data_IF_175763338227
#
_entry.id   IF_175763338227
#
_cell.length_a   1.000
_cell.length_b   1.000
_cell.length_c   1.000
_cell.angle_alpha   90.00
_cell.angle_beta   90.00
_cell.angle_gamma   90.00
#
_symmetry.space_group_name_H-M   'P 1'
#
loop_
_entity.id
_entity.type
_entity.pdbx_description
1 polymer ?
#
# COMPACT_ATOMS: atom_id res chain seq x y z
N UNK A 1 1.30 48.48 9.37
CA UNK A 1 0.27 48.45 9.91
C UNK A 1 -1.17 47.29 9.34
N UNK A 2 -0.70 46.83 10.42
CA UNK A 2 -1.54 45.00 10.07
C UNK A 2 -3.37 45.42 10.21
N UNK A 3 -3.41 45.17 8.41
CA UNK A 3 -4.86 45.17 7.88
C UNK A 3 -5.97 43.53 8.72
N UNK A 4 -5.51 43.31 10.01
CA UNK A 4 -6.18 42.61 10.21
C UNK A 4 -7.16 42.60 11.07
N UNK A 5 -8.20 43.62 11.34
CA UNK A 5 -9.33 43.94 12.26
C UNK A 5 -10.43 43.83 11.90
N UNK A 6 -10.64 43.67 10.30
CA UNK A 6 -11.84 44.02 9.67
C UNK A 6 -12.89 42.53 8.85
N UNK A 7 -12.12 41.67 9.70
CA UNK A 7 -12.55 39.99 8.78
C UNK A 7 -13.64 39.50 9.95
N UNK A 8 -15.35 39.78 9.98
CA UNK A 8 -16.25 39.10 10.97
C UNK A 8 -16.47 37.98 10.37
N UNK A 9 -15.62 37.37 8.85
CA UNK A 9 -17.03 36.47 8.35
C UNK A 9 -15.77 35.05 8.53
N UNK A 10 -16.76 34.36 9.62
CA UNK A 10 -16.30 33.54 10.04
C UNK A 10 -15.81 31.94 9.39
N UNK A 11 -16.65 32.01 7.99
CA UNK A 11 -16.36 30.97 7.01
C UNK A 11 -14.73 31.19 6.65
N UNK A 12 -14.02 32.34 7.06
CA UNK A 12 -12.98 32.67 6.24
C UNK A 12 -11.63 32.00 6.59
N UNK A 13 -12.11 31.91 8.21
CA UNK A 13 -11.14 31.23 8.93
C UNK A 13 -11.32 29.58 8.96
N UNK A 14 -12.26 29.10 8.41
CA UNK A 14 -12.76 27.79 8.24
C UNK A 14 -12.05 27.20 6.91
N UNK A 15 -11.93 27.93 6.07
CA UNK A 15 -11.53 27.78 4.68
C UNK A 15 -10.44 28.35 4.13
N UNK A 16 -9.66 28.98 4.90
CA UNK A 16 -8.47 28.40 5.17
C UNK A 16 -7.62 27.62 4.60
N UNK A 17 -7.20 27.68 3.35
CA UNK A 17 -6.45 26.34 3.00
C UNK A 17 -5.13 25.96 3.66
N UNK A 18 -5.39 25.40 4.72
CA UNK A 18 -4.43 25.21 6.14
C UNK A 18 -4.17 23.55 5.62
N UNK A 19 -3.14 23.05 5.91
CA UNK A 19 -2.34 21.63 5.73
C UNK A 19 -3.70 20.60 6.14
N UNK A 20 -4.29 19.88 4.91
CA UNK A 20 -5.40 19.15 4.74
C UNK A 20 -4.87 17.76 6.31
N UNK A 21 -5.66 17.58 7.12
CA UNK A 21 -5.28 16.98 8.40
C UNK A 21 -5.20 15.34 7.57
N UNK A 22 -3.66 14.75 8.04
CA UNK A 22 -3.64 13.88 7.07
C UNK A 22 -2.94 12.39 8.82
N UNK A 23 -3.74 11.80 8.97
CA UNK A 23 -3.79 10.81 9.96
C UNK A 23 -2.34 10.04 9.57
N UNK A 24 -1.27 10.39 10.40
CA UNK A 24 0.15 9.07 10.22
C UNK A 24 -1.06 7.78 10.83
N UNK A 25 -0.80 6.97 9.23
CA UNK A 25 -1.13 5.53 9.68
C UNK A 25 0.49 4.57 9.30
N UNK A 26 1.56 4.40 10.21
CA UNK A 26 2.32 3.89 9.28
C UNK A 26 1.97 2.38 8.57
N UNK A 27 2.87 2.38 7.61
CA UNK A 27 2.70 0.82 7.19
C UNK A 27 3.54 0.27 7.06
N UNK A 28 2.60 -0.59 8.92
CA UNK A 28 3.27 -1.86 9.29
C UNK A 28 3.61 -3.09 8.53
N UNK A 29 4.38 -3.43 7.69
CA UNK A 29 4.95 -4.89 7.22
C UNK A 29 5.48 -5.70 7.97
N UNK A 30 5.10 -7.22 7.86
CA UNK A 30 5.83 -8.22 8.59
C UNK A 30 5.46 -8.17 10.13
N UNK A 31 3.78 -8.30 10.44
CA UNK A 31 3.97 -8.28 11.76
C UNK A 31 4.03 -9.74 12.41
N UNK A 32 3.97 -10.91 11.92
CA UNK A 32 4.51 -11.97 12.68
C UNK A 32 6.36 -12.39 12.11
N UNK A 33 7.23 -12.04 12.97
CA UNK A 33 8.80 -12.20 12.49
C UNK A 33 8.86 -13.19 13.97
N UNK A 34 9.87 -13.60 13.80
CA UNK A 34 10.48 -14.92 14.87
C UNK A 34 10.42 -14.11 15.96
N UNK A 35 11.63 -12.91 15.62
CA UNK A 35 11.96 -12.09 16.75
C UNK A 35 11.01 -11.44 17.87
N UNK A 36 9.45 -10.93 16.60
CA UNK A 36 8.42 -10.00 17.54
C UNK A 36 7.49 -11.17 18.22
N UNK A 37 8.37 -12.59 17.95
CA UNK A 37 7.04 -13.64 19.17
C UNK A 37 7.42 -13.43 20.99
N UNK A 38 5.94 -13.33 21.41
CA UNK A 38 5.79 -13.28 22.98
C UNK A 38 6.71 -14.75 23.41
N UNK A 39 7.19 -14.69 24.53
CA UNK A 39 7.82 -15.73 25.06
C UNK A 39 7.02 -16.95 25.14
N UNK A 40 5.84 -16.68 25.72
CA UNK A 40 4.85 -18.14 25.96
C UNK A 40 4.35 -18.56 25.10
N UNK A 41 4.44 -18.54 23.47
CA UNK A 41 4.35 -19.12 22.43
C UNK A 41 5.67 -19.48 21.87
N UNK A 42 6.75 -18.73 22.22
CA UNK A 42 7.94 -19.50 21.69
C UNK A 42 8.49 -20.47 23.15
N UNK A 43 8.14 -20.66 23.95
CA UNK A 43 8.56 -22.11 24.62
C UNK A 43 7.84 -22.92 24.74
N UNK A 44 6.66 -23.15 23.85
CA UNK A 44 6.04 -24.58 23.52
C UNK A 44 7.00 -24.65 22.16
N UNK A 45 7.43 -23.83 21.96
CA UNK A 45 8.06 -24.05 20.28
C UNK A 45 9.29 -24.80 20.73
N UNK A 46 10.07 -23.53 21.26
CA UNK A 46 11.86 -24.19 21.90
C UNK A 46 11.58 -25.58 22.59
N UNK A 47 10.60 -26.51 22.85
CA UNK A 47 10.32 -27.43 23.63
C UNK A 47 9.80 -28.69 22.42
N UNK A 48 9.37 -28.04 20.94
CA UNK A 48 8.81 -29.03 19.78
C UNK A 48 10.06 -29.67 19.31
N UNK A 49 9.99 -30.50 18.27
CA UNK A 49 11.01 -31.95 17.57
C UNK A 49 11.79 -30.95 16.25
N UNK A 50 12.87 -30.65 16.78
CA UNK A 50 13.81 -30.48 15.55
C UNK A 50 13.36 -30.82 14.36
N UNK A 51 13.23 -30.20 12.75
CA UNK A 51 13.15 -30.90 11.61
C UNK A 51 14.32 -31.66 11.54
N UNK A 52 14.08 -33.19 10.69
CA UNK A 52 15.00 -34.21 10.28
C UNK A 52 16.04 -33.49 10.00
N UNK A 53 17.68 -33.88 10.04
CA UNK A 53 18.67 -33.60 9.59
C UNK A 53 18.86 -33.70 8.24
N UNK A 54 17.89 -33.23 7.55
CA UNK A 54 17.69 -33.64 5.74
C UNK A 54 18.84 -32.93 4.85
N UNK A 55 19.58 -32.03 5.54
CA UNK A 55 20.84 -31.56 5.31
C UNK A 55 22.06 -32.46 4.84
N UNK A 56 22.47 -33.52 5.07
CA UNK A 56 22.67 -34.52 5.41
C UNK A 56 22.58 -35.00 3.52
N UNK A 57 22.15 -34.90 3.04
CA UNK A 57 20.84 -35.24 1.80
C UNK A 57 21.38 -34.07 0.83
N UNK A 58 21.69 -33.07 0.89
CA UNK A 58 21.71 -31.57 0.00
C UNK A 58 22.95 -31.93 -0.68
N UNK A 59 23.93 -32.66 -0.48
CA UNK A 59 24.91 -33.60 -1.41
C UNK A 59 24.50 -33.85 -2.09
N UNK A 60 23.07 -35.11 -2.64
CA UNK A 60 22.99 -35.18 -3.60
C UNK A 60 21.79 -34.33 -4.60
N UNK A 61 21.21 -33.86 -3.77
CA UNK A 61 20.38 -32.71 -4.34
C UNK A 61 21.19 -31.64 -6.09
N UNK A 62 20.24 -31.65 -6.98
CA UNK A 62 20.97 -30.71 -7.71
C UNK A 62 20.62 -29.18 -7.27
N UNK A 63 19.87 -28.65 -6.15
CA UNK A 63 19.78 -27.46 -6.43
C UNK A 63 21.03 -27.34 -4.61
N UNK A 64 21.67 -27.91 -4.61
CA UNK A 64 22.45 -28.05 -3.39
C UNK A 64 22.54 -27.97 -1.96
N UNK A 65 23.15 -27.32 -1.09
CA UNK A 65 22.68 -27.09 0.11
C UNK A 65 21.01 -26.35 0.57
N UNK A 66 20.69 -26.08 1.37
CA UNK A 66 19.77 -26.45 1.87
C UNK A 66 18.47 -26.77 1.34
N UNK A 67 18.33 -26.90 0.18
CA UNK A 67 17.44 -27.95 -0.71
C UNK A 67 16.66 -28.61 -0.35
N UNK A 68 16.78 -29.77 0.55
CA UNK A 68 16.30 -30.91 1.17
C UNK A 68 15.13 -30.27 2.20
N UNK A 69 16.09 -29.36 3.06
CA UNK A 69 15.13 -29.00 4.08
C UNK A 69 13.68 -27.84 3.35
N UNK A 70 14.24 -27.26 2.78
CA UNK A 70 13.26 -26.37 1.40
C UNK A 70 12.60 -26.88 1.10
N UNK A 71 12.61 -28.14 0.87
CA UNK A 71 11.29 -29.27 -0.02
C UNK A 71 10.25 -29.77 1.50
N UNK A 72 10.89 -29.83 2.36
CA UNK A 72 10.37 -30.48 3.69
C UNK A 72 9.33 -29.49 4.38
N UNK A 73 10.44 -28.21 4.33
CA UNK A 73 9.06 -27.11 4.79
C UNK A 73 9.91 -25.75 4.11
N UNK A 74 9.14 -25.06 3.75
CA UNK A 74 9.41 -23.51 3.45
C UNK A 74 8.68 -22.70 3.61
N UNK A 75 9.03 -21.82 4.73
CA UNK A 75 8.01 -20.59 5.42
C UNK A 75 7.91 -19.53 3.83
N UNK A 76 8.35 -19.27 3.44
CA UNK A 76 8.75 -18.44 2.18
C UNK A 76 7.65 -18.83 1.11
N UNK A 77 6.98 -20.33 0.46
CA UNK A 77 6.36 -20.69 -0.54
C UNK A 77 4.95 -19.48 -0.38
N UNK A 78 4.29 -19.61 0.93
CA UNK A 78 2.94 -18.22 1.03
C UNK A 78 3.47 -17.05 0.33
N UNK A 79 4.73 -16.60 0.45
CA UNK A 79 4.88 -15.20 0.64
C UNK A 79 5.15 -14.84 -0.83
N UNK A 80 6.09 -16.48 -1.73
CA UNK A 80 5.96 -16.19 -3.11
C UNK A 80 4.74 -16.61 -4.38
N UNK A 81 4.35 -17.41 -3.80
CA UNK A 81 2.55 -17.64 -4.49
C UNK A 81 1.63 -16.38 -4.49
N UNK A 82 1.75 -16.08 -3.25
CA UNK A 82 0.50 -14.78 -3.09
C UNK A 82 1.27 -13.78 -3.83
N UNK A 83 2.76 -13.52 -3.90
CA UNK A 83 3.40 -12.20 -5.41
C UNK A 83 3.00 -13.04 -6.75
N UNK A 84 3.14 -14.30 -7.18
CA UNK A 84 2.86 -14.76 -8.45
C UNK A 84 1.36 -14.33 -8.55
N UNK A 85 0.21 -14.69 -8.00
CA UNK A 85 -1.36 -14.70 -8.02
C UNK A 85 -1.00 -13.30 -8.44
N UNK A 86 -0.60 -12.23 -7.40
CA UNK A 86 -1.33 -10.90 -7.87
C UNK A 86 -0.31 -10.05 -9.38
N UNK A 87 0.29 -10.85 -9.92
CA UNK A 87 0.85 -10.53 -11.20
C UNK A 87 -0.73 -10.33 -11.57
N UNK A 88 -0.76 -8.84 -12.31
CA UNK A 88 -2.18 -8.48 -12.53
C UNK A 88 -1.99 -8.94 -14.47
N UNK A 89 -3.05 -9.88 -14.55
CA UNK A 89 -3.66 -9.72 -16.56
C UNK A 89 -3.96 -8.30 -16.47
N UNK A 90 -3.32 -7.64 -16.27
CA UNK A 90 -3.31 -5.69 -16.89
C UNK A 90 -2.29 -6.08 -18.14
N UNK A 91 -2.84 -7.16 -19.13
CA UNK A 91 -2.79 -7.07 -20.53
C UNK A 91 -3.94 -6.20 -21.59
N UNK A 92 -3.94 -5.19 -22.02
CA UNK A 92 -4.69 -4.34 -22.61
C UNK A 92 -6.68 -3.87 -22.22
N UNK A 93 -5.87 -2.74 -20.99
CA UNK A 93 -7.01 -1.77 -21.52
C UNK A 93 -6.57 -0.28 -22.86
N UNK A 94 -6.92 -0.46 -23.60
CA UNK A 94 -6.52 0.30 -25.11
C UNK A 94 -7.48 1.69 -24.11
N UNK A 95 -6.62 2.52 -23.78
CA UNK A 95 -7.35 3.89 -23.63
C UNK A 95 -7.99 4.14 -24.87
N UNK A 96 -8.87 4.38 -25.77
CA UNK A 96 -9.51 4.74 -26.79
C UNK A 96 -10.07 6.05 -26.24
N UNK A 97 -9.12 7.37 -25.84
CA UNK A 97 -9.69 8.46 -25.44
C UNK A 97 -10.51 8.99 -26.96
N UNK A 98 -11.84 8.69 -26.73
CA UNK A 98 -12.73 9.42 -28.10
C UNK A 98 -13.25 10.63 -27.60
N UNK A 99 -13.09 11.70 -28.63
CA UNK A 99 -13.21 13.09 -28.27
C UNK A 99 -14.60 13.24 -27.33
N UNK A 100 -14.68 14.21 -26.41
CA UNK A 100 -15.24 14.72 -26.10
C UNK A 100 -15.80 16.36 -26.32
N UNK A 101 -16.68 16.58 -26.78
CA UNK A 101 -16.82 17.89 -27.58
C UNK A 101 -16.41 19.53 -26.97
N UNK A 102 -16.33 19.99 -27.36
CA UNK A 102 -15.71 21.16 -26.90
C UNK A 102 -16.71 22.44 -27.50
N UNK A 103 -18.27 22.26 -26.75
CA UNK A 103 -19.35 22.68 -27.04
C UNK A 103 -20.08 23.61 -26.08
N UNK A 104 -19.08 23.30 -24.97
CA UNK A 104 -19.76 23.73 -23.28
C UNK A 104 -19.00 25.32 -22.75
N UNK A 105 -18.00 26.09 -23.85
CA UNK A 105 -17.71 27.18 -23.32
C UNK A 105 -18.35 28.10 -23.93
N UNK A 106 -19.08 28.47 -24.52
CA UNK A 106 -19.87 29.37 -25.29
C UNK A 106 -21.46 29.84 -24.49
N UNK A 107 -21.28 29.96 -23.38
CA UNK A 107 -22.45 30.50 -22.84
C UNK A 107 -22.11 30.86 -21.30
N UNK A 108 -23.08 31.94 -20.94
CA UNK A 108 -22.18 33.22 -20.03
C UNK A 108 -21.06 34.41 -20.41
N UNK A 109 -21.47 34.68 -21.45
CA UNK A 109 -20.90 36.47 -21.41
C UNK A 109 -21.97 36.95 -21.99
N UNK A 110 -23.47 37.40 -21.66
CA UNK A 110 -24.03 38.14 -21.52
C UNK A 110 -24.95 38.10 -20.43
N UNK A 111 -24.95 39.15 -19.13
CA UNK A 111 -25.82 40.04 -18.38
C UNK A 111 -24.64 40.97 -17.63
N UNK A 112 -24.54 41.66 -17.58
CA UNK A 112 -25.51 43.22 -17.87
C UNK A 112 -25.21 44.64 -17.65
N UNK A 113 -24.87 45.21 -18.47
CA UNK A 113 -24.84 46.68 -18.53
C UNK A 113 -25.98 47.33 -19.00
N UNK A 114 -26.49 47.69 -17.89
CA UNK A 114 -27.70 48.95 -17.44
C UNK A 114 -27.40 49.63 -16.15
N UNK A 115 -27.34 50.77 -16.33
CA UNK A 115 -27.15 51.74 -15.51
C UNK A 115 -26.51 51.77 -14.25
N UNK A 116 -25.37 52.93 -14.33
CA UNK A 116 -25.35 54.00 -13.67
C UNK A 116 -24.76 55.63 -14.72
#
# INVERSE_FOLDING_TARGET
QKKVIAQTNHIHFAYTGGLEWHPRIPNVQNQFIYDDLPQFVMAPYEDSRDPPRLHLLDKFDVNGPGSCLKRYSDPTHFKSASRASKLPETKKKKSVQRNRDISSLASIANQSDRKA
#
